data_IF_118890482091
#
_entry.id   IF_118890482091
#
_cell.length_a   1.000
_cell.length_b   1.000
_cell.length_c   1.000
_cell.angle_alpha   90.00
_cell.angle_beta   90.00
_cell.angle_gamma   90.00
#
_symmetry.space_group_name_H-M   'P 1'
#
loop_
_entity.id
_entity.type
_entity.pdbx_description
1 polymer ?
#
# COMPACT_ATOMS: atom_id res chain seq x y z
N UNK A 1 -18.61 30.10 19.16
CA UNK A 1 -17.56 30.94 18.97
C UNK A 1 -16.79 30.80 19.81
N UNK A 2 -15.27 29.55 19.12
CA UNK A 2 -13.80 29.66 19.49
C UNK A 2 -13.28 30.36 18.25
N UNK A 3 -12.58 31.68 18.86
CA UNK A 3 -11.56 31.82 18.15
C UNK A 3 -10.60 31.09 18.02
N UNK A 4 -10.78 30.68 17.05
CA UNK A 4 -9.04 29.46 16.39
C UNK A 4 -8.59 30.72 15.58
N UNK A 5 -7.25 30.66 16.69
CA UNK A 5 -6.14 31.69 15.97
C UNK A 5 -5.91 31.37 14.59
N UNK A 6 -5.94 31.89 13.51
CA UNK A 6 -5.50 31.28 12.69
C UNK A 6 -3.72 30.98 11.93
N UNK A 7 -3.32 29.93 12.28
CA UNK A 7 -2.02 29.29 11.67
C UNK A 7 -1.91 29.27 10.64
N UNK A 8 -1.42 30.86 9.66
CA UNK A 8 -1.87 30.25 8.41
C UNK A 8 -0.27 29.30 7.73
N UNK A 9 -0.53 28.41 7.10
CA UNK A 9 0.40 27.68 6.33
C UNK A 9 0.88 28.04 5.81
N UNK A 10 2.66 27.47 6.26
CA UNK A 10 3.69 28.21 5.59
C UNK A 10 3.90 28.13 4.09
N UNK A 11 3.60 27.36 3.99
CA UNK A 11 3.84 26.26 2.14
C UNK A 11 2.94 27.44 1.06
N UNK A 12 2.41 28.49 1.55
CA UNK A 12 1.64 29.39 0.75
C UNK A 12 2.52 30.47 0.30
N UNK A 13 3.66 30.69 1.22
CA UNK A 13 4.31 32.05 1.51
C UNK A 13 6.16 31.43 1.10
N UNK A 14 6.52 30.01 1.04
CA UNK A 14 7.33 29.85 1.42
C UNK A 14 7.80 29.50 -0.62
N UNK A 15 9.24 29.95 -0.62
CA UNK A 15 10.41 29.70 -2.03
C UNK A 15 10.56 28.47 -2.43
N UNK A 16 10.25 28.28 -3.51
CA UNK A 16 10.32 27.09 -4.35
C UNK A 16 11.66 26.18 -3.51
N UNK A 17 12.98 26.46 -3.05
CA UNK A 17 13.83 26.05 -2.66
C UNK A 17 13.22 25.53 -1.23
N UNK A 18 12.85 25.93 -0.45
CA UNK A 18 11.60 25.88 0.48
C UNK A 18 10.98 24.83 0.76
N UNK A 19 10.05 24.94 -0.37
CA UNK A 19 9.20 23.85 -0.31
C UNK A 19 9.88 22.61 -0.98
N UNK A 20 10.97 22.70 -1.91
CA UNK A 20 11.53 21.01 -2.33
C UNK A 20 12.46 21.07 -0.88
N UNK A 21 12.74 21.36 -0.25
CA UNK A 21 13.68 20.90 0.91
C UNK A 21 12.83 20.75 2.01
N UNK A 22 11.29 20.76 1.95
CA UNK A 22 10.62 21.09 2.85
C UNK A 22 10.99 21.67 4.15
N UNK A 23 12.26 22.77 4.28
CA UNK A 23 12.28 23.16 5.42
C UNK A 23 11.82 24.10 6.25
N UNK A 24 10.46 24.54 5.69
CA UNK A 24 9.02 25.51 5.95
C UNK A 24 8.74 24.39 7.23
N UNK A 25 8.90 23.28 7.27
CA UNK A 25 8.29 22.45 8.62
C UNK A 25 9.49 22.60 10.06
N UNK A 26 10.89 23.04 9.41
CA UNK A 26 11.88 23.10 10.61
C UNK A 26 11.20 24.11 11.97
N UNK A 27 10.61 24.76 11.40
CA UNK A 27 9.50 25.95 12.73
C UNK A 27 9.13 25.06 13.50
N UNK A 28 7.95 23.98 12.91
CA UNK A 28 7.18 23.21 13.67
C UNK A 28 8.14 22.13 14.70
N UNK A 29 8.81 21.45 14.11
CA UNK A 29 10.22 20.65 14.90
C UNK A 29 10.80 20.86 15.44
N UNK A 30 11.35 22.26 15.89
CA UNK A 30 12.01 22.91 16.41
C UNK A 30 11.31 23.44 17.44
N UNK A 31 10.02 23.83 17.36
CA UNK A 31 9.05 24.16 18.49
C UNK A 31 8.58 22.77 19.38
N UNK A 32 8.07 21.89 18.44
CA UNK A 32 7.96 20.56 19.44
C UNK A 32 9.24 20.19 19.94
N UNK A 33 10.66 20.46 19.92
CA UNK A 33 11.59 20.08 20.52
C UNK A 33 11.89 21.13 21.67
N UNK A 34 11.75 22.33 21.57
CA UNK A 34 11.46 23.21 23.00
C UNK A 34 10.71 22.96 23.75
N UNK A 35 9.77 22.82 22.97
CA UNK A 35 8.26 22.47 24.26
C UNK A 35 8.09 21.24 24.52
N UNK A 36 8.14 20.35 24.02
CA UNK A 36 8.19 18.37 24.62
C UNK A 36 7.30 18.27 24.16
N UNK A 37 6.06 19.24 23.65
CA UNK A 37 4.70 18.25 23.42
C UNK A 37 3.91 19.48 22.48
N UNK A 38 3.26 18.78 21.46
CA UNK A 38 2.81 19.82 20.30
C UNK A 38 1.10 19.99 20.98
N UNK A 39 0.58 20.79 20.91
CA UNK A 39 -0.84 21.01 20.90
C UNK A 39 -1.30 21.58 19.91
N UNK A 40 -2.84 20.86 19.75
CA UNK A 40 -3.60 21.36 18.11
C UNK A 40 -3.40 22.40 17.82
N UNK A 41 -3.49 23.74 18.79
CA UNK A 41 -2.63 24.98 18.46
C UNK A 41 -1.97 25.31 17.68
N UNK A 42 -0.66 24.68 18.05
CA UNK A 42 0.55 24.46 17.12
C UNK A 42 0.44 24.22 15.91
N UNK A 43 -0.59 23.29 15.09
CA UNK A 43 -0.75 23.05 13.84
C UNK A 43 -1.06 24.22 12.72
N UNK A 44 -0.35 24.10 11.48
CA UNK A 44 -0.88 24.99 10.76
C UNK A 44 -2.13 24.48 10.06
N UNK A 45 -2.90 25.63 9.77
CA UNK A 45 -4.15 25.36 9.32
C UNK A 45 -4.18 24.78 7.85
N UNK A 46 -4.98 23.99 7.44
CA UNK A 46 -4.77 23.08 5.75
C UNK A 46 -5.33 24.50 4.87
N UNK A 47 -4.24 24.62 3.96
CA UNK A 47 -3.89 25.27 2.65
C UNK A 47 -5.47 24.84 1.54
N UNK A 48 -6.16 26.41 1.68
CA UNK A 48 -7.68 26.35 0.98
C UNK A 48 -7.77 25.20 0.10
N UNK A 49 -6.68 25.06 -1.22
CA UNK A 49 -6.77 23.67 -2.29
C UNK A 49 -7.04 22.30 -1.92
N UNK A 50 -6.69 22.39 -0.34
CA UNK A 50 -6.52 21.02 0.26
C UNK A 50 -8.02 20.70 1.08
N UNK A 51 -8.83 21.78 1.35
CA UNK A 51 -10.34 21.54 2.43
C UNK A 51 -11.11 20.39 1.44
N UNK A 52 -11.73 20.37 2.21
CA UNK A 52 -12.52 19.09 2.23
C UNK A 52 -13.47 19.62 1.24
N UNK A 53 -14.81 20.85 1.51
CA UNK A 53 -14.86 21.51 0.69
C UNK A 53 -14.65 21.56 -0.50
N UNK A 54 -13.79 21.94 -1.01
CA UNK A 54 -13.51 22.56 -2.44
C UNK A 54 -13.12 21.58 -3.42
N UNK A 55 -12.60 20.37 -2.60
CA UNK A 55 -12.05 18.92 -3.34
C UNK A 55 -13.93 18.08 -3.70
N UNK A 56 -14.70 18.15 -2.78
CA UNK A 56 -16.13 17.31 -2.81
C UNK A 56 -16.81 18.55 -3.65
N UNK A 57 -16.83 19.82 -3.54
CA UNK A 57 -17.55 20.63 -5.05
C UNK A 57 -16.91 20.50 -6.04
N UNK A 58 -15.84 20.06 -6.54
CA UNK A 58 -15.00 20.26 -7.90
C UNK A 58 -15.58 18.31 -8.16
N UNK A 59 -15.45 17.48 -6.86
CA UNK A 59 -16.13 16.08 -7.28
C UNK A 59 -17.06 16.03 -7.65
N UNK A 60 -18.50 16.58 -7.35
CA UNK A 60 -19.49 17.06 -7.50
C UNK A 60 -19.70 17.20 -8.98
N UNK A 61 -19.36 18.49 -8.97
CA UNK A 61 -19.81 19.52 -10.38
C UNK A 61 -19.18 18.46 -11.60
N UNK A 62 -18.17 17.73 -11.34
CA UNK A 62 -17.01 16.71 -12.41
C UNK A 62 -18.39 14.91 -12.71
N UNK A 63 -19.19 14.80 -11.20
CA UNK A 63 -19.88 13.97 -11.04
C UNK A 63 -21.05 14.18 -12.17
N UNK A 64 -21.90 15.55 -11.74
CA UNK A 64 -22.81 15.85 -12.10
C UNK A 64 -22.87 15.81 -13.96
N UNK A 65 -21.32 16.68 -14.25
CA UNK A 65 -21.23 16.17 -15.68
C UNK A 65 -21.58 15.11 -16.69
N UNK A 66 -20.66 13.99 -15.92
CA UNK A 66 -20.68 12.62 -16.01
C UNK A 66 -21.84 11.96 -16.36
N UNK A 67 -22.78 12.43 -15.11
CA UNK A 67 -24.40 11.95 -15.63
C UNK A 67 -25.07 12.59 -16.54
N UNK A 68 -24.75 13.83 -16.61
CA UNK A 68 -24.92 14.45 -18.02
C UNK A 68 -24.75 13.92 -19.58
N UNK A 69 -23.06 13.55 -19.60
CA UNK A 69 -22.73 12.62 -20.75
C UNK A 69 -23.16 11.58 -20.94
N UNK A 70 -23.18 11.06 -20.15
CA UNK A 70 -23.46 9.24 -20.10
C UNK A 70 -24.36 8.55 -19.03
N UNK A 71 -25.47 8.61 -19.41
CA UNK A 71 -26.36 8.32 -18.59
C UNK A 71 -26.97 6.97 -18.48
N UNK A 72 -26.51 6.20 -19.75
CA UNK A 72 -26.43 4.76 -19.35
C UNK A 72 -25.55 3.88 -18.87
N UNK A 73 -24.56 4.72 -18.46
CA UNK A 73 -22.84 4.21 -17.73
C UNK A 73 -22.52 5.18 -17.25
N UNK A 74 -22.85 5.74 -16.13
CA UNK A 74 -22.00 6.73 -15.64
C UNK A 74 -20.97 6.52 -15.06
N UNK A 75 -19.86 6.94 -14.73
CA UNK A 75 -18.13 6.04 -14.26
C UNK A 75 -17.38 7.41 -13.20
N UNK A 76 -17.59 6.80 -11.96
CA UNK A 76 -17.00 7.88 -11.44
C UNK A 76 -15.48 7.88 -11.22
N UNK A 77 -14.98 7.16 -12.21
CA UNK A 77 -13.50 6.93 -12.66
C UNK A 77 -13.32 8.27 -13.37
N UNK A 78 -14.32 8.29 -14.74
CA UNK A 78 -14.09 9.32 -15.56
C UNK A 78 -14.59 10.79 -15.23
N UNK A 79 -14.89 10.86 -13.96
CA UNK A 79 -15.41 12.01 -13.17
C UNK A 79 -14.07 12.67 -11.84
N UNK A 80 -13.64 11.45 -11.37
CA UNK A 80 -12.71 11.73 -10.77
C UNK A 80 -11.38 12.16 -11.24
N UNK A 81 -11.31 11.45 -12.34
CA UNK A 81 -9.73 11.80 -13.26
C UNK A 81 -9.97 13.20 -13.52
N UNK A 82 -11.31 13.82 -14.11
CA UNK A 82 -11.34 15.29 -14.00
C UNK A 82 -11.19 16.05 -13.14
N UNK A 83 -11.84 15.32 -11.93
CA UNK A 83 -11.20 15.97 -10.58
C UNK A 83 -9.60 16.24 -10.21
N UNK A 84 -9.16 15.62 -10.23
CA UNK A 84 -7.57 15.04 -10.04
C UNK A 84 -7.00 16.06 -11.11
N UNK A 85 -7.18 16.08 -12.03
CA UNK A 85 -6.81 16.76 -13.30
C UNK A 85 -5.25 16.33 -14.05
N UNK A 86 -4.38 16.76 -14.69
CA UNK A 86 -3.61 16.30 -15.28
C UNK A 86 -2.45 16.38 -14.82
N UNK A 87 -2.12 16.87 -13.69
CA UNK A 87 -1.21 16.36 -12.58
C UNK A 87 -1.16 15.07 -12.05
N UNK A 88 -2.22 14.85 -11.79
CA UNK A 88 -2.19 13.82 -10.72
C UNK A 88 -2.74 12.61 -11.93
N UNK A 89 -2.92 12.85 -13.22
CA UNK A 89 -3.57 12.17 -14.11
C UNK A 89 -2.76 10.84 -14.44
N UNK A 90 -0.75 10.64 -14.64
CA UNK A 90 -0.67 10.28 -14.76
C UNK A 90 -0.65 9.10 -13.54
N UNK A 91 -0.29 9.67 -12.22
CA UNK A 91 -0.81 9.02 -10.67
C UNK A 91 -2.06 7.98 -10.26
N UNK A 92 -3.07 8.68 -10.75
CA UNK A 92 -4.23 8.29 -10.54
C UNK A 92 -5.11 7.02 -11.54
N UNK A 93 -4.43 7.25 -12.97
CA UNK A 93 -4.64 6.86 -13.99
C UNK A 93 -5.59 5.08 -13.97
N UNK A 94 -4.62 4.46 -13.31
CA UNK A 94 -4.24 3.05 -12.55
C UNK A 94 -5.04 3.06 -11.78
N UNK A 95 -5.40 3.93 -10.66
CA UNK A 95 -6.08 3.13 -9.15
C UNK A 95 -7.11 3.57 -9.52
N UNK A 96 -8.04 4.40 -10.38
CA UNK A 96 -9.08 5.26 -11.00
C UNK A 96 -10.50 3.78 -10.78
N UNK A 97 -10.05 3.10 -12.18
CA UNK A 97 -10.81 2.13 -12.63
C UNK A 97 -11.24 0.90 -11.74
N UNK A 98 -9.71 1.01 -10.94
CA UNK A 98 -10.18 -0.08 -9.85
C UNK A 98 -10.91 0.31 -8.95
N UNK A 99 -10.59 1.48 -8.15
CA UNK A 99 -11.14 1.94 -6.92
C UNK A 99 -12.37 2.13 -6.94
N UNK A 100 -13.11 2.69 -7.93
CA UNK A 100 -14.58 3.00 -7.96
C UNK A 100 -15.68 2.03 -9.45
N UNK A 101 -15.00 0.69 -9.15
CA UNK A 101 -16.35 -0.06 -9.25
C UNK A 101 -16.82 -0.50 -8.43
N UNK A 102 -17.53 0.68 -7.41
CA UNK A 102 -18.64 0.75 -6.60
C UNK A 102 -19.73 0.57 -7.48
N UNK A 103 -20.44 -0.50 -7.48
CA UNK A 103 -21.62 -0.20 -7.93
C UNK A 103 -22.93 0.99 -7.46
N UNK A 104 -23.18 1.58 -8.73
CA UNK A 104 -23.93 2.68 -7.86
C UNK A 104 -25.35 2.50 -7.01
N UNK A 105 -25.74 1.51 -7.11
CA UNK A 105 -26.55 0.92 -6.28
C UNK A 105 -26.53 0.54 -4.58
N UNK A 106 -25.08 0.90 -4.43
CA UNK A 106 -24.85 0.40 -2.80
C UNK A 106 -24.93 1.90 -2.37
N UNK A 107 -25.19 2.96 -2.57
CA UNK A 107 -24.60 4.47 -2.37
C UNK A 107 -26.21 4.74 -1.85
N UNK A 108 -27.48 4.18 -1.95
CA UNK A 108 -28.81 4.82 -1.79
C UNK A 108 -28.66 3.97 -0.45
N UNK A 109 -27.88 3.21 0.55
CA UNK A 109 -28.56 1.82 1.60
C UNK A 109 -27.87 2.74 2.52
N UNK A 110 -26.35 3.76 2.42
CA UNK A 110 -25.97 3.63 3.85
C UNK A 110 -26.40 5.14 4.96
N UNK A 111 -25.97 4.76 5.47
CA UNK A 111 -25.76 6.05 6.77
C UNK A 111 -24.87 6.71 6.28
N UNK A 112 -24.26 8.10 6.21
CA UNK A 112 -23.50 9.09 6.23
C UNK A 112 -22.33 8.97 6.89
N UNK A 113 -23.03 8.02 8.27
CA UNK A 113 -21.84 8.14 9.42
C UNK A 113 -21.13 6.32 8.83
N UNK A 114 -21.40 5.79 8.42
CA UNK A 114 -21.12 4.59 7.39
C UNK A 114 -20.01 4.81 6.26
N UNK A 115 -20.22 5.74 5.28
CA UNK A 115 -19.53 5.90 4.24
C UNK A 115 -18.47 6.74 5.53
N UNK A 116 -18.81 7.56 5.62
CA UNK A 116 -17.28 8.15 6.58
C UNK A 116 -16.33 7.30 6.42
N UNK A 117 -16.58 6.01 8.00
CA UNK A 117 -15.49 5.47 8.17
C UNK A 117 -15.00 4.33 7.04
N UNK A 118 -16.11 3.86 6.30
CA UNK A 118 -15.82 3.59 5.05
C UNK A 118 -14.16 4.43 3.99
N UNK A 119 -14.96 5.21 3.85
CA UNK A 119 -14.04 6.16 2.70
C UNK A 119 -12.67 6.50 3.59
N UNK A 120 -12.60 6.80 5.45
CA UNK A 120 -11.50 6.92 6.27
C UNK A 120 -10.47 5.59 6.26
N UNK A 121 -11.17 4.85 6.46
CA UNK A 121 -10.45 3.29 6.51
C UNK A 121 -9.80 3.12 5.09
N UNK A 122 -10.34 3.42 4.17
CA UNK A 122 -9.76 2.63 2.50
C UNK A 122 -8.90 4.22 1.99
N UNK A 123 -9.82 4.81 2.31
CA UNK A 123 -8.23 6.24 2.13
C UNK A 123 -6.76 5.94 2.22
N UNK A 124 -6.56 5.87 3.23
CA UNK A 124 -5.07 5.31 3.63
C UNK A 124 -4.72 4.08 3.16
N UNK A 125 -5.47 3.05 2.49
CA UNK A 125 -5.14 1.67 1.72
C UNK A 125 -5.04 2.44 -0.10
N UNK A 126 -5.72 3.59 0.12
CA UNK A 126 -5.64 4.26 -2.07
C UNK A 126 -4.37 4.97 -2.13
N UNK A 127 -4.23 5.38 -0.59
CA UNK A 127 -2.95 6.51 -0.44
C UNK A 127 -1.11 4.96 -1.12
N UNK A 128 -1.68 4.18 -0.04
CA UNK A 128 -0.60 3.39 -0.11
C UNK A 128 -0.22 2.43 -1.82
N UNK A 129 -1.66 1.94 -1.97
CA UNK A 129 -1.36 1.33 -3.37
C UNK A 129 -0.84 2.42 -4.43
N UNK A 130 -0.96 3.47 -4.37
CA UNK A 130 -0.80 4.47 -5.30
C UNK A 130 0.72 4.63 -5.20
N UNK A 131 1.60 4.54 -4.18
CA UNK A 131 2.73 4.47 -4.33
C UNK A 131 3.63 3.03 -5.03
N UNK A 132 3.09 1.83 -4.91
CA UNK A 132 3.80 0.58 -5.48
C UNK A 132 2.87 0.20 -7.14
N UNK A 133 1.78 0.73 -7.66
CA UNK A 133 1.23 0.74 -8.48
C UNK A 133 1.79 0.94 -9.93
N UNK A 134 2.83 1.79 -9.91
CA UNK A 134 3.24 2.55 -10.72
C UNK A 134 5.01 1.14 -11.28
N UNK A 135 5.38 0.64 -10.24
CA UNK A 135 6.18 -0.71 -10.80
C UNK A 135 5.35 -1.80 -11.32
N UNK A 136 4.00 -1.79 -11.76
CA UNK A 136 3.65 -2.75 -12.56
C UNK A 136 3.68 -2.71 -13.84
N UNK A 137 4.16 -1.35 -14.24
CA UNK A 137 4.41 -1.03 -16.02
C UNK A 137 6.10 -0.82 -15.89
N UNK A 138 6.52 -0.07 -14.75
CA UNK A 138 7.97 0.12 -14.77
C UNK A 138 9.01 -0.85 -14.54
N UNK A 139 8.40 -1.90 -14.23
CA UNK A 139 9.12 -3.11 -13.51
C UNK A 139 9.59 -4.04 -15.30
N UNK A 140 8.76 -4.69 -15.68
CA UNK A 140 8.96 -4.75 -16.89
C UNK A 140 9.52 -4.07 -17.70
N UNK A 141 9.30 -2.66 -18.55
CA UNK A 141 10.35 -2.10 -19.03
C UNK A 141 11.59 -1.69 -18.58
N UNK A 142 12.31 -2.10 -17.18
CA UNK A 142 13.27 -2.08 -16.57
C UNK A 142 14.04 -3.50 -16.66
N UNK A 143 13.19 -4.12 -16.30
CA UNK A 143 13.64 -5.90 -16.80
C UNK A 143 14.54 -6.19 -18.50
N UNK A 144 13.15 -5.35 -19.21
CA UNK A 144 13.90 -5.39 -20.67
C UNK A 144 15.13 -4.71 -20.58
N UNK A 145 15.45 -3.38 -20.44
CA UNK A 145 16.48 -2.17 -20.09
C UNK A 145 18.08 -3.03 -19.77
N UNK A 146 17.70 -3.76 -18.47
CA UNK A 146 18.70 -4.38 -17.76
C UNK A 146 18.99 -5.65 -18.40
N UNK A 147 17.98 -6.35 -19.29
CA UNK A 147 18.73 -7.73 -19.98
C UNK A 147 19.51 -7.41 -21.05
N UNK A 148 18.94 -5.99 -21.88
CA UNK A 148 19.76 -5.27 -22.73
C UNK A 148 20.72 -4.94 -22.61
N UNK A 149 21.24 -4.60 -21.30
CA UNK A 149 22.21 -3.94 -20.95
C UNK A 149 23.43 -5.30 -20.89
N UNK A 150 22.99 -6.31 -20.20
CA UNK A 150 24.00 -7.72 -19.96
C UNK A 150 24.08 -8.02 -20.56
N UNK A 151 23.25 -8.32 -21.68
CA UNK A 151 23.36 -8.82 -22.95
C UNK A 151 25.30 -8.67 -23.90
N UNK A 152 25.45 -7.11 -23.55
CA UNK A 152 26.27 -6.52 -24.39
C UNK A 152 27.50 -7.36 -23.51
N UNK A 153 27.57 -7.28 -22.03
CA UNK A 153 28.34 -7.24 -21.58
C UNK A 153 29.04 -9.10 -21.29
N UNK A 154 27.89 -10.05 -21.31
CA UNK A 154 28.29 -11.48 -20.66
C UNK A 154 27.23 -11.92 -21.74
N UNK A 155 27.12 -12.10 -22.65
CA UNK A 155 26.43 -12.54 -23.47
C UNK A 155 25.35 -14.11 -23.65
N UNK A 156 25.88 -14.84 -23.56
CA UNK A 156 25.01 -16.56 -22.91
C UNK A 156 24.99 -16.88 -21.32
N UNK A 157 25.52 -15.61 -20.85
CA UNK A 157 25.67 -16.13 -18.97
C UNK A 157 24.43 -15.32 -18.86
N UNK A 158 23.73 -14.53 -19.56
CA UNK A 158 22.49 -13.62 -19.28
C UNK A 158 21.11 -14.79 -19.67
N UNK A 159 21.35 -15.83 -20.05
CA UNK A 159 19.96 -16.84 -19.76
C UNK A 159 20.30 -17.17 -18.73
N UNK A 160 20.76 -17.57 -17.58
CA UNK A 160 21.14 -18.04 -16.31
C UNK A 160 19.91 -17.17 -15.21
N UNK A 161 20.63 -15.76 -15.88
CA UNK A 161 19.70 -14.70 -15.05
C UNK A 161 18.74 -14.49 -14.97
N UNK A 162 18.15 -14.72 -16.66
CA UNK A 162 16.94 -14.59 -17.38
C UNK A 162 15.45 -15.84 -16.76
N UNK A 163 16.77 -16.83 -16.69
CA UNK A 163 15.42 -18.18 -16.61
C UNK A 163 15.46 -18.22 -14.92
N UNK A 164 16.09 -17.59 -13.81
CA UNK A 164 16.24 -17.53 -12.77
C UNK A 164 15.26 -16.33 -12.50
N UNK A 165 15.24 -15.13 -12.47
CA UNK A 165 14.46 -14.12 -12.65
C UNK A 165 12.79 -14.29 -12.94
N UNK A 166 12.98 -14.75 -14.63
CA UNK A 166 11.22 -15.80 -14.78
C UNK A 166 11.01 -16.92 -13.74
N UNK A 167 11.54 -17.44 -13.28
CA UNK A 167 11.19 -18.74 -11.70
C UNK A 167 10.90 -17.63 -10.95
N UNK A 168 11.38 -16.94 -10.29
CA UNK A 168 10.93 -16.03 -9.41
C UNK A 168 9.41 -15.58 -9.70
N UNK A 169 10.03 -14.21 -10.79
CA UNK A 169 8.57 -13.81 -11.08
C UNK A 169 7.50 -14.93 -10.99
N UNK A 170 7.62 -16.11 -11.71
CA UNK A 170 6.01 -16.83 -11.40
C UNK A 170 6.16 -17.57 -10.19
N UNK A 171 6.75 -17.63 -9.18
CA UNK A 171 6.71 -18.35 -7.96
C UNK A 171 6.19 -17.11 -6.71
N UNK A 172 6.82 -15.85 -7.03
CA UNK A 172 5.77 -14.57 -5.97
C UNK A 172 4.26 -14.59 -6.07
N UNK A 173 4.04 -14.42 -7.03
CA UNK A 173 2.46 -14.30 -7.11
C UNK A 173 1.53 -15.17 -6.51
N UNK A 174 2.18 -16.45 -6.05
CA UNK A 174 1.54 -17.40 -5.73
C UNK A 174 1.68 -17.66 -4.13
N UNK A 175 2.75 -16.89 -3.48
CA UNK A 175 2.83 -16.21 -2.03
C UNK A 175 1.58 -15.43 -1.92
N UNK A 176 1.64 -14.27 -2.79
CA UNK A 176 1.18 -13.20 -2.59
C UNK A 176 -0.64 -13.66 -2.56
N UNK A 177 -0.70 -14.96 -3.46
CA UNK A 177 -2.51 -15.29 -2.99
C UNK A 177 -2.53 -16.17 -1.57
N UNK A 178 -1.75 -16.56 -1.83
CA UNK A 178 -1.13 -17.43 -0.02
C UNK A 178 -1.28 -16.35 1.14
N UNK A 179 -0.89 -15.58 0.73
CA UNK A 179 -0.88 -14.18 1.83
C UNK A 179 -2.06 -13.50 2.01
N UNK A 180 -3.02 -13.39 1.16
CA UNK A 180 -4.46 -13.29 1.07
C UNK A 180 -5.01 -13.92 2.08
N UNK A 181 -5.21 -15.29 1.41
CA UNK A 181 -5.73 -16.36 2.08
C UNK A 181 -5.38 -15.94 3.77
N UNK A 182 -4.74 -16.77 4.24
CA UNK A 182 -3.71 -16.21 5.42
C UNK A 182 -4.15 -15.12 6.31
N UNK A 183 -4.28 -13.83 5.59
CA UNK A 183 -4.69 -12.59 6.12
C UNK A 183 -6.05 -12.75 6.09
N UNK A 184 -7.39 -13.16 6.02
CA UNK A 184 -8.34 -13.63 5.41
C UNK A 184 -8.68 -14.00 6.63
N UNK A 185 -7.92 -15.69 7.27
CA UNK A 185 -7.82 -16.64 8.82
C UNK A 185 -7.86 -15.74 9.69
N UNK A 186 -6.70 -14.48 9.92
CA UNK A 186 -6.57 -13.62 11.02
C UNK A 186 -7.44 -13.05 10.75
N UNK A 187 -8.04 -12.38 10.30
CA UNK A 187 -9.02 -10.85 10.34
C UNK A 187 -10.33 -11.73 11.13
N UNK A 188 -10.79 -13.10 10.39
CA UNK A 188 -11.83 -14.05 11.17
C UNK A 188 -11.74 -13.93 12.59
N UNK A 189 -10.85 -14.47 13.43
CA UNK A 189 -10.43 -14.69 14.72
C UNK A 189 -10.37 -13.43 15.61
N UNK A 190 -9.74 -12.25 14.79
CA UNK A 190 -9.76 -11.01 15.22
C UNK A 190 -11.29 -10.32 15.39
N UNK A 191 -11.95 -10.69 14.71
CA UNK A 191 -13.23 -10.07 14.29
C UNK A 191 -14.57 -10.97 15.48
N UNK A 192 -13.94 -11.95 15.96
CA UNK A 192 -14.47 -12.94 16.74
C UNK A 192 -13.92 -12.30 18.56
N UNK A 193 -12.81 -12.35 18.51
CA UNK A 193 -12.48 -11.42 19.59
C UNK A 193 -12.79 -10.11 19.73
N UNK A 194 -12.94 -9.16 19.19
CA UNK A 194 -13.43 -7.85 19.05
C UNK A 194 -15.20 -7.64 19.32
N UNK A 195 -15.57 -8.86 18.78
CA UNK A 195 -17.31 -8.79 19.09
C UNK A 195 -17.28 -9.30 20.69
N UNK A 196 -16.69 -10.32 21.32
CA UNK A 196 -16.84 -10.87 22.39
C UNK A 196 -15.89 -9.80 23.19
N UNK A 197 -14.92 -8.57 23.48
CA UNK A 197 -14.41 -7.84 23.43
C UNK A 197 -15.83 -6.70 23.76
N UNK A 198 -16.59 -6.72 22.83
CA UNK A 198 -17.70 -5.31 23.09
C UNK A 198 -18.53 -5.52 23.55
N UNK A 199 -19.08 -7.63 24.13
CA UNK A 199 -20.36 -7.70 24.82
C UNK A 199 -19.89 -7.93 26.31
N UNK A 200 -18.35 -7.97 26.36
CA UNK A 200 -17.79 -7.90 27.79
C UNK A 200 -18.40 -6.43 28.53
N UNK A 201 -17.68 -5.28 27.48
CA UNK A 201 -17.68 -3.95 27.99
C UNK A 201 -19.10 -3.27 28.41
N UNK A 202 -20.08 -4.05 27.46
CA UNK A 202 -21.14 -3.52 27.48
C UNK A 202 -21.69 -4.33 28.49
N UNK A 203 -21.75 -5.16 29.21
CA UNK A 203 -22.46 -6.29 30.62
C UNK A 203 -21.15 -6.08 31.40
N UNK A 204 -20.58 -5.45 31.12
CA UNK A 204 -19.03 -5.18 32.60
C UNK A 204 -19.89 -4.68 33.69
N UNK A 205 -21.26 -4.33 34.21
CA UNK A 205 -21.46 -4.58 35.59
C UNK A 205 -22.43 -5.73 35.86
N UNK A 206 -22.70 -6.41 35.33
CA UNK A 206 -22.98 -7.72 35.64
C UNK A 206 -22.10 -8.73 35.92
N UNK A 207 -20.47 -8.45 34.87
CA UNK A 207 -20.05 -9.62 35.11
C UNK A 207 -19.54 -9.38 36.81
N UNK A 208 -18.56 -8.16 36.92
CA UNK A 208 -18.47 -7.57 38.18
C UNK A 208 -19.23 -8.44 39.36
N UNK A 209 -20.66 -7.95 38.77
CA UNK A 209 -21.57 -8.12 40.14
C UNK A 209 -21.71 -9.84 40.33
N UNK A 210 -21.65 -10.72 39.88
CA UNK A 210 -21.42 -12.11 39.37
C UNK A 210 -20.05 -13.10 39.61
N UNK A 211 -18.94 -12.20 39.86
CA UNK A 211 -17.30 -11.94 39.91
C UNK A 211 -17.13 -12.95 38.24
N UNK A 212 -17.81 -12.56 37.44
CA UNK A 212 -17.17 -14.08 35.96
C UNK A 212 -16.02 -13.31 35.26
N UNK A 213 -15.54 -13.08 35.88
CA UNK A 213 -13.72 -11.93 35.28
C UNK A 213 -12.80 -13.46 34.77
N UNK A 214 -12.22 -14.09 35.72
CA UNK A 214 -11.79 -15.33 35.37
C UNK A 214 -12.47 -16.29 34.26
N UNK A 215 -13.52 -16.45 33.80
CA UNK A 215 -14.28 -17.29 33.29
C UNK A 215 -14.37 -16.53 31.69
N UNK A 216 -14.41 -14.70 31.55
CA UNK A 216 -14.22 -14.50 30.70
C UNK A 216 -12.71 -14.51 30.07
N UNK A 217 -11.94 -13.63 30.90
CA UNK A 217 -10.75 -13.96 30.45
C UNK A 217 -10.41 -15.21 29.99
N UNK A 218 -10.66 -16.66 30.72
CA UNK A 218 -9.95 -17.81 29.97
C UNK A 218 -10.49 -17.88 28.94
N UNK A 219 -11.84 -17.50 28.80
CA UNK A 219 -12.43 -17.21 27.20
C UNK A 219 -11.88 -16.94 26.06
N UNK A 220 -11.57 -15.34 26.58
CA UNK A 220 -10.22 -13.93 25.56
C UNK A 220 -9.16 -14.94 25.51
N UNK A 221 -8.71 -14.96 26.79
CA UNK A 221 -7.44 -16.02 26.22
C UNK A 221 -7.08 -16.95 25.18
N UNK A 222 -8.11 -18.28 25.40
CA UNK A 222 -8.37 -19.26 24.38
C UNK A 222 -8.05 -18.33 22.73
N UNK A 223 -9.00 -17.48 22.49
CA UNK A 223 -9.20 -17.30 21.38
C UNK A 223 -8.03 -16.05 21.38
N UNK A 224 -7.26 -15.30 21.70
CA UNK A 224 -6.28 -14.83 21.29
C UNK A 224 -5.03 -15.60 21.33
N UNK A 225 -4.95 -16.67 21.72
CA UNK A 225 -4.04 -18.13 20.99
C UNK A 225 -4.10 -18.59 19.76
N UNK A 226 -5.52 -18.21 19.37
CA UNK A 226 -6.27 -19.17 18.25
C UNK A 226 -5.32 -17.96 17.37
N UNK A 227 -5.49 -16.30 17.75
CA UNK A 227 -5.54 -15.55 16.94
C UNK A 227 -3.80 -15.21 16.56
N UNK A 228 -2.67 -15.34 17.65
CA UNK A 228 -1.63 -15.45 17.78
C UNK A 228 -0.77 -16.43 16.69
N UNK A 229 -1.18 -17.79 17.37
CA UNK A 229 -0.40 -18.50 16.09
C UNK A 229 -1.00 -18.43 14.63
N UNK A 230 -1.98 -17.75 14.53
CA UNK A 230 -2.27 -17.60 12.85
C UNK A 230 -1.32 -16.70 12.66
N UNK A 231 -1.53 -15.13 13.48
CA UNK A 231 -0.77 -14.48 13.03
C UNK A 231 0.96 -14.87 12.95
N UNK A 232 0.98 -15.60 13.66
CA UNK A 232 2.74 -16.25 13.65
C UNK A 232 2.89 -16.91 12.14
N UNK A 233 1.91 -17.81 11.79
CA UNK A 233 1.94 -18.91 10.46
C UNK A 233 2.01 -17.42 9.35
N UNK A 234 1.07 -16.49 9.74
CA UNK A 234 1.21 -15.34 8.43
C UNK A 234 2.47 -14.91 8.37
N UNK A 235 2.87 -14.21 9.71
CA UNK A 235 4.67 -14.01 9.54
C UNK A 235 5.61 -14.78 9.06
N UNK A 236 5.60 -15.72 9.83
CA UNK A 236 6.23 -17.04 8.94
C UNK A 236 6.71 -17.43 7.11
N UNK A 237 5.45 -16.92 6.72
CA UNK A 237 4.92 -16.65 5.52
C UNK A 237 5.76 -15.91 5.13
N UNK A 238 5.42 -14.38 5.40
CA UNK A 238 6.13 -13.51 4.48
C UNK A 238 7.66 -13.14 5.15
N UNK A 239 8.08 -13.68 6.06
CA UNK A 239 9.51 -13.83 6.41
C UNK A 239 10.38 -14.97 5.30
N UNK A 240 9.70 -16.13 4.57
CA UNK A 240 10.27 -17.31 3.54
C UNK A 240 10.34 -16.12 2.26
N UNK A 241 8.83 -15.28 2.05
CA UNK A 241 8.75 -14.36 0.79
C UNK A 241 9.97 -13.56 0.79
N UNK A 242 10.30 -12.85 2.23
CA UNK A 242 11.54 -11.70 2.30
C UNK A 242 12.75 -12.33 2.25
N UNK A 243 13.11 -13.94 2.72
CA UNK A 243 14.60 -14.68 2.34
C UNK A 243 14.12 -14.97 0.76
N UNK A 244 13.59 -15.24 0.03
CA UNK A 244 13.55 -15.91 -0.97
C UNK A 244 13.89 -14.64 -1.86
N UNK A 245 12.74 -13.30 -1.74
CA UNK A 245 13.77 -12.23 -2.02
C UNK A 245 14.91 -11.81 -2.20
N UNK A 246 15.63 -11.64 -1.06
CA UNK A 246 16.77 -11.71 -0.79
C UNK A 246 18.29 -12.34 -1.21
N UNK A 247 17.54 -13.34 -1.05
CA UNK A 247 18.48 -14.73 -1.87
C UNK A 247 18.96 -14.52 -2.93
N UNK A 248 17.97 -13.90 -4.09
CA UNK A 248 18.51 -13.81 -5.45
C UNK A 248 19.96 -13.67 -5.91
N UNK A 249 20.31 -12.08 -4.99
CA UNK A 249 21.49 -11.33 -5.30
C UNK A 249 22.79 -12.60 -5.41
N UNK A 250 22.55 -13.66 -4.24
CA UNK A 250 23.25 -14.39 -3.59
C UNK A 250 23.38 -15.64 -4.45
N UNK A 251 22.44 -16.27 -5.37
CA UNK A 251 22.30 -17.02 -5.56
C UNK A 251 22.66 -16.92 -7.01
N UNK A 252 22.18 -16.04 -7.87
CA UNK A 252 22.57 -15.71 -9.13
C UNK A 252 23.96 -15.21 -9.22
N UNK A 253 24.57 -14.98 -8.54
CA UNK A 253 26.56 -14.62 -8.42
C UNK A 253 27.00 -15.61 -8.08
N UNK A 254 26.11 -16.67 -7.13
CA UNK A 254 27.41 -17.84 -7.24
C UNK A 254 26.84 -18.93 -8.42
N UNK A 255 25.56 -19.02 -9.14
CA UNK A 255 25.87 -19.57 -10.80
C UNK A 255 26.58 -18.72 -11.76
N UNK A 256 26.64 -17.28 -11.75
CA UNK A 256 27.48 -16.86 -12.52
C UNK A 256 28.94 -17.39 -12.34
N UNK A 257 29.47 -17.10 -10.93
CA UNK A 257 30.97 -18.00 -10.55
C UNK A 257 31.07 -18.92 -11.30
N UNK A 258 30.04 -20.11 -10.88
CA UNK A 258 30.13 -21.76 -11.27
C UNK A 258 30.50 -21.74 -12.37
N UNK A 259 29.60 -21.02 -13.42
CA UNK A 259 29.91 -21.05 -15.02
C UNK A 259 30.82 -20.31 -15.44
N UNK A 260 30.99 -19.60 -15.30
CA UNK A 260 32.65 -18.35 -15.39
C UNK A 260 33.82 -19.66 -14.84
N UNK A 261 33.91 -20.55 -13.72
CA UNK A 261 34.66 -21.15 -13.24
C UNK A 261 34.80 -22.22 -14.44
N UNK A 262 33.62 -23.25 -14.53
CA UNK A 262 33.67 -24.03 -15.36
C UNK A 262 34.06 -23.42 -17.03
N UNK A 263 33.97 -22.21 -17.69
CA UNK A 263 34.18 -22.04 -19.44
C UNK A 263 35.47 -21.16 -18.88
N UNK A 264 36.06 -21.11 -17.90
CA UNK A 264 37.87 -20.71 -17.74
C UNK A 264 37.74 -19.11 -18.50
N UNK A 265 36.87 -18.63 -18.20
CA UNK A 265 36.95 -16.86 -19.11
C UNK A 265 37.16 -15.88 -18.16
N UNK A 266 38.29 -15.59 -18.20
CA UNK A 266 38.95 -14.16 -17.04
C UNK A 266 37.87 -13.08 -17.41
N UNK A 267 37.27 -12.56 -16.69
CA UNK A 267 36.82 -11.21 -16.68
C UNK A 267 37.36 -9.84 -15.83
N UNK A 268 37.05 -9.03 -16.04
CA UNK A 268 37.53 -7.38 -15.56
C UNK A 268 36.50 -7.32 -14.17
N UNK A 269 36.91 -7.03 -13.33
CA UNK A 269 36.41 -6.44 -11.92
C UNK A 269 35.41 -5.51 -12.05
N UNK A 270 35.61 -5.08 -13.06
CA UNK A 270 34.47 -3.75 -13.52
C UNK A 270 33.53 -3.98 -13.57
N UNK A 271 33.26 -4.74 -14.82
CA UNK A 271 32.37 -5.57 -15.53
C UNK A 271 31.27 -6.23 -14.49
N UNK A 272 32.09 -6.94 -13.25
CA UNK A 272 31.37 -7.74 -12.04
C UNK A 272 30.86 -6.94 -11.38
N UNK A 273 31.38 -5.80 -10.85
CA UNK A 273 30.82 -4.96 -10.24
C UNK A 273 29.59 -4.09 -10.79
N UNK A 274 29.37 -3.66 -12.20
CA UNK A 274 27.91 -3.31 -12.68
C UNK A 274 27.17 -4.33 -12.79
N UNK A 275 27.28 -5.75 -13.18
CA UNK A 275 26.65 -7.04 -12.93
C UNK A 275 25.88 -6.63 -11.38
N UNK A 276 26.89 -7.19 -11.09
CA UNK A 276 26.46 -7.02 -9.61
C UNK A 276 25.21 -6.06 -9.27
N UNK A 277 25.38 -4.71 -9.27
CA UNK A 277 24.33 -3.44 -9.18
C UNK A 277 23.28 -3.60 -10.04
N UNK A 278 23.76 -4.29 -11.26
CA UNK A 278 22.42 -4.30 -12.45
C UNK A 278 21.29 -5.28 -12.01
N UNK A 279 21.81 -6.19 -11.63
CA UNK A 279 20.98 -7.10 -10.83
C UNK A 279 20.58 -7.10 -9.49
N UNK A 280 20.94 -6.31 -8.64
CA UNK A 280 20.74 -5.82 -7.50
C UNK A 280 19.47 -4.75 -7.86
N UNK A 281 19.14 -4.07 -8.77
CA UNK A 281 17.95 -2.91 -9.41
C UNK A 281 17.34 -4.13 -10.09
N UNK A 282 17.33 -5.03 -10.69
CA UNK A 282 16.36 -6.35 -11.50
C UNK A 282 15.89 -6.27 -9.70
N UNK A 283 16.30 -7.13 -9.14
CA UNK A 283 15.59 -7.54 -7.74
C UNK A 283 14.83 -6.43 -6.94
N UNK A 284 15.05 -5.53 -6.89
CA UNK A 284 14.59 -3.94 -5.99
C UNK A 284 13.28 -4.04 -6.61
N UNK A 285 13.46 -3.94 -7.80
CA UNK A 285 12.22 -3.26 -9.12
C UNK A 285 11.08 -4.65 -9.35
N UNK A 286 11.96 -5.84 -9.78
CA UNK A 286 11.40 -7.13 -10.30
C UNK A 286 10.46 -7.96 -9.49
N UNK A 287 11.28 -7.82 -8.21
CA UNK A 287 10.91 -9.48 -7.21
C UNK A 287 10.28 -8.22 -5.85
N UNK A 288 10.81 -7.17 -5.26
CA UNK A 288 9.92 -6.62 -4.22
C UNK A 288 9.35 -5.78 -4.80
N UNK A 289 9.38 -4.42 -5.70
CA UNK A 289 8.06 -3.90 -5.58
C UNK A 289 7.00 -4.42 -6.74
N UNK A 290 7.67 -5.32 -7.56
CA UNK A 290 6.45 -5.21 -8.99
C UNK A 290 5.49 -6.87 -7.59
N UNK A 291 5.79 -7.34 -6.58
CA UNK A 291 5.19 -8.05 -5.63
C UNK A 291 4.50 -7.88 -5.34
N UNK A 292 4.74 -6.43 -4.15
CA UNK A 292 3.86 -5.41 -3.67
C UNK A 292 2.95 -4.72 -4.17
N UNK A 293 3.07 -4.29 -5.79
CA UNK A 293 2.09 -4.20 -6.27
C UNK A 293 1.11 -5.01 -6.49
N UNK A 294 1.12 -6.07 -7.23
CA UNK A 294 0.17 -7.42 -7.38
C UNK A 294 -0.64 -7.52 -6.30
N UNK A 295 0.05 -7.75 -4.71
CA UNK A 295 -0.72 -7.75 -3.58
C UNK A 295 -1.47 -7.01 -2.97
N UNK A 296 -0.99 -5.67 -3.32
CA UNK A 296 -1.80 -4.23 -2.79
C UNK A 296 -3.27 -4.14 -3.76
N UNK A 297 -2.82 -4.70 -5.51
CA UNK A 297 -4.09 -5.20 -6.52
C UNK A 297 -4.88 -5.92 -5.57
N UNK A 298 -4.42 -7.46 -5.38
CA UNK A 298 -5.57 -8.25 -4.66
C UNK A 298 -5.82 -8.10 -3.64
N UNK A 299 -5.13 -7.22 -3.14
CA UNK A 299 -6.22 -6.99 -1.54
C UNK A 299 -7.35 -5.87 -1.63
N UNK A 300 -7.34 -5.15 -3.06
CA UNK A 300 -8.01 -4.55 -2.78
C UNK A 300 -8.91 -4.69 -3.93
N UNK A 301 -8.50 -5.76 -5.33
CA UNK A 301 -10.48 -6.75 -5.50
C UNK A 301 -10.73 -7.22 -4.52
N UNK A 302 -10.16 -8.30 -2.94
CA UNK A 302 -10.74 -8.67 -2.19
C UNK A 302 -11.34 -7.83 -1.35
N UNK A 303 -11.24 -6.64 -1.28
CA UNK A 303 -12.01 -5.78 -0.66
C UNK A 303 -13.23 -5.33 -1.58
N UNK A 304 -12.75 -4.93 -2.41
CA UNK A 304 -13.96 -4.36 -3.41
C UNK A 304 -15.35 -5.40 -3.59
N UNK A 305 -14.76 -7.07 -3.58
CA UNK A 305 -15.62 -8.03 -3.45
C UNK A 305 -16.51 -8.37 -2.25
N UNK A 306 -16.18 -7.76 -0.95
CA UNK A 306 -16.49 -7.79 -0.02
C UNK A 306 -17.70 -6.87 -0.07
N UNK A 307 -17.55 -5.28 -0.48
CA UNK A 307 -18.23 -4.35 -0.37
C UNK A 307 -19.48 -4.51 -1.46
N UNK A 308 -19.15 -5.29 -2.53
CA UNK A 308 -20.40 -5.74 -3.33
C UNK A 308 -20.81 -7.08 -3.07
N UNK A 309 -20.73 -7.66 -1.83
CA UNK A 309 -21.62 -8.65 -1.25
C UNK A 309 -22.75 -7.90 0.08
N UNK A 310 -21.42 -6.99 0.84
CA UNK A 310 -21.86 -6.94 2.01
C UNK A 310 -23.52 -5.88 0.94
N UNK A 311 -23.53 -5.32 0.24
CA UNK A 311 -23.95 -4.44 -0.05
C UNK A 311 -24.91 -4.38 -1.72
#
# INVERSE_FOLDING_TARGET
MVSSSSNPNPLLQVNLFSRFFHSWLSSLINKSHKQGTLHLDDLYDLPDHLESTISIDKLEANWFDEIKRCPQNPSLVRATLRTAGWRYMLLSLLLIPLVLRLSTDAMNKFSSGEITNLLANDANKVELLHYYLNYLWIAPLQTLAVIFILWSYVKYITFIIIGYTLFLLFIQPLFSRLFLYLRAEVLKVTDERVKIMSEIIRSMRIIKMYCWESAFERKVCRIRTREMIKTTVFMMCHCIETILSQSYLSVIFLMIYGTMWSLNIKFDTRSFTLLYVLVNYTRQSCITYFNFAIRDVLNYMAAQKRIRVCF
#
